data_IF_606126401005
#
_entry.id   IF_606126401005
#
_cell.length_a   1.000
_cell.length_b   1.000
_cell.length_c   1.000
_cell.angle_alpha   90.00
_cell.angle_beta   90.00
_cell.angle_gamma   90.00
#
_symmetry.space_group_name_H-M   'P 1'
#
loop_
_entity.id
_entity.type
_entity.pdbx_description
1 polymer ?
#
# COMPACT_ATOMS: atom_id res chain seq x y z
N UNK A 1 43.73 42.58 -16.46
CA UNK A 1 42.36 42.76 -16.76
C UNK A 1 41.50 41.76 -16.39
N UNK A 2 41.10 41.64 -15.56
CA UNK A 2 38.84 41.18 -15.41
C UNK A 2 38.98 39.68 -15.79
N UNK A 3 39.14 38.45 -14.97
CA UNK A 3 38.07 37.64 -14.87
C UNK A 3 36.64 38.06 -15.96
N UNK A 4 35.84 36.37 -15.85
CA UNK A 4 35.04 36.23 -15.88
C UNK A 4 34.41 34.25 -16.03
N UNK A 5 34.39 33.67 -14.88
CA UNK A 5 33.81 32.34 -15.68
C UNK A 5 32.66 32.83 -15.59
N UNK A 6 32.30 31.37 -15.90
CA UNK A 6 30.74 31.69 -16.19
C UNK A 6 31.09 29.74 -16.21
N UNK A 7 30.68 29.58 -15.13
CA UNK A 7 29.45 28.37 -14.31
C UNK A 7 28.52 28.61 -14.42
N UNK A 8 27.10 27.98 -14.95
CA UNK A 8 25.85 27.93 -14.37
C UNK A 8 24.96 27.38 -16.02
N UNK A 9 24.52 26.13 -15.55
CA UNK A 9 23.82 25.58 -14.65
C UNK A 9 23.27 24.07 -15.26
N UNK A 10 23.92 22.98 -14.32
CA UNK A 10 23.17 21.95 -14.48
C UNK A 10 21.73 21.76 -13.81
N UNK A 11 21.01 22.13 -14.69
CA UNK A 11 19.88 21.93 -13.30
C UNK A 11 19.83 19.97 -13.25
N UNK A 12 20.12 19.88 -12.27
CA UNK A 12 19.92 18.47 -11.77
C UNK A 12 18.30 18.44 -11.26
N UNK A 13 17.36 18.06 -11.93
CA UNK A 13 16.22 17.88 -11.60
C UNK A 13 16.73 16.43 -10.34
N UNK A 14 16.98 17.18 -9.31
CA UNK A 14 16.66 16.05 -8.19
C UNK A 14 15.25 15.39 -8.63
N UNK A 15 14.95 14.42 -8.78
CA UNK A 15 13.62 13.51 -8.88
C UNK A 15 13.16 13.96 -7.32
N UNK A 16 12.77 15.05 -7.56
CA UNK A 16 11.66 15.81 -6.21
C UNK A 16 10.23 14.44 -6.35
N UNK A 17 10.24 13.64 -5.18
CA UNK A 17 9.53 12.81 -4.78
C UNK A 17 8.13 13.52 -5.57
N UNK A 18 7.32 13.68 -6.44
CA UNK A 18 6.11 14.08 -6.91
C UNK A 18 4.89 13.08 -6.76
N UNK A 19 3.72 13.40 -7.29
CA UNK A 19 2.44 12.53 -7.60
C UNK A 19 2.46 11.22 -8.00
N UNK A 20 3.86 11.06 -9.19
CA UNK A 20 4.41 10.22 -10.26
C UNK A 20 4.93 8.86 -8.81
N UNK A 21 5.84 9.31 -8.04
CA UNK A 21 6.49 8.95 -7.55
C UNK A 21 5.58 7.72 -6.67
N UNK A 22 4.70 8.58 -5.89
CA UNK A 22 3.09 7.89 -4.97
C UNK A 22 2.66 6.89 -5.52
N UNK A 23 2.09 7.64 -6.97
CA UNK A 23 1.67 6.58 -7.88
C UNK A 23 2.66 5.26 -7.72
N UNK A 24 3.59 5.37 -8.61
CA UNK A 24 4.78 4.14 -8.77
C UNK A 24 5.37 3.15 -7.36
N UNK A 25 4.99 3.45 -6.47
CA UNK A 25 5.15 3.04 -5.14
C UNK A 25 3.82 2.68 -5.29
N UNK A 26 2.74 2.54 -5.31
CA UNK A 26 1.11 1.97 -4.92
C UNK A 26 0.92 1.15 -6.09
N UNK A 27 2.06 0.79 -7.35
CA UNK A 27 1.85 0.03 -8.42
C UNK A 27 2.85 -1.01 -7.78
N UNK A 28 3.64 -0.99 -6.37
CA UNK A 28 4.22 -2.14 -6.22
C UNK A 28 3.71 -2.30 -5.46
N UNK A 29 3.15 -1.84 -4.26
CA UNK A 29 1.77 -2.84 -3.63
C UNK A 29 1.47 -2.99 -4.21
N UNK A 30 0.35 -2.45 -5.16
CA UNK A 30 -1.15 -3.57 -6.13
C UNK A 30 -0.23 -4.52 -6.24
N UNK A 31 1.13 -4.67 -6.68
CA UNK A 31 1.52 -6.08 -7.51
C UNK A 31 2.16 -6.99 -6.39
N UNK A 32 2.60 -6.38 -5.51
CA UNK A 32 2.75 -7.24 -4.23
C UNK A 32 1.14 -8.13 -3.55
N UNK A 33 0.26 -6.81 -3.72
CA UNK A 33 -1.30 -7.61 -3.25
C UNK A 33 -1.73 -8.58 -3.61
N UNK A 34 -1.71 -8.33 -5.22
CA UNK A 34 -2.13 -9.00 -6.35
C UNK A 34 -1.22 -10.11 -6.06
N UNK A 35 0.14 -10.40 -5.88
CA UNK A 35 0.88 -11.79 -5.68
C UNK A 35 0.44 -12.55 -4.10
N UNK A 36 0.20 -11.97 -3.18
CA UNK A 36 -0.16 -12.66 -2.13
C UNK A 36 -1.76 -13.30 -1.97
N UNK A 37 -2.48 -12.39 -2.80
CA UNK A 37 -3.72 -13.09 -3.32
C UNK A 37 -4.24 -14.39 -4.30
N UNK A 38 -2.96 -14.56 -4.97
CA UNK A 38 -3.09 -15.04 -5.75
C UNK A 38 -2.18 -16.58 -5.41
N UNK A 39 -1.21 -16.63 -4.24
CA UNK A 39 -0.27 -17.09 -3.50
C UNK A 39 -1.49 -18.08 -2.30
N UNK A 40 -2.37 -17.14 -1.84
CA UNK A 40 -3.13 -17.85 -0.41
C UNK A 40 -4.60 -18.39 -1.83
N UNK A 41 -4.86 -17.94 -3.06
CA UNK A 41 -6.17 -18.52 -3.62
C UNK A 41 -5.88 -20.04 -4.05
N UNK A 42 -4.29 -19.88 -4.76
CA UNK A 42 -3.69 -21.48 -4.93
C UNK A 42 -3.25 -22.35 -4.02
N UNK A 43 -3.34 -21.92 -2.84
CA UNK A 43 -2.79 -22.56 -1.75
C UNK A 43 -3.40 -23.70 -1.33
N UNK A 44 -3.56 -25.26 -1.15
CA UNK A 44 -4.12 -26.07 -1.26
C UNK A 44 -4.39 -26.76 0.24
N UNK A 45 -4.15 -26.07 1.15
CA UNK A 45 -4.34 -25.88 3.10
C UNK A 45 -2.76 -27.07 3.42
N UNK A 46 -1.84 -27.06 2.44
CA UNK A 46 -0.36 -27.86 3.22
C UNK A 46 -0.01 -27.18 3.84
N UNK A 47 0.24 -27.25 5.26
CA UNK A 47 1.13 -26.63 5.91
C UNK A 47 2.67 -26.28 5.31
N UNK A 48 3.52 -27.01 4.63
CA UNK A 48 4.47 -26.14 3.75
C UNK A 48 3.92 -24.87 2.79
N UNK A 49 2.80 -24.94 2.27
CA UNK A 49 2.76 -23.81 1.64
C UNK A 49 2.28 -22.58 2.25
N UNK A 50 1.98 -22.52 3.65
CA UNK A 50 2.25 -21.25 4.42
C UNK A 50 3.04 -20.49 3.98
N UNK A 51 4.78 -21.09 3.65
CA UNK A 51 5.38 -20.15 3.82
C UNK A 51 5.60 -19.29 2.40
N UNK A 52 5.10 -19.77 1.39
CA UNK A 52 4.98 -18.44 0.13
C UNK A 52 3.97 -17.58 1.23
N UNK A 53 3.27 -17.87 1.65
CA UNK A 53 1.82 -16.74 2.00
C UNK A 53 2.76 -16.02 3.02
N UNK A 54 3.49 -16.21 4.27
CA UNK A 54 3.86 -15.52 4.67
C UNK A 54 5.67 -14.42 4.04
N UNK A 55 5.96 -14.83 3.29
CA UNK A 55 6.79 -14.51 2.35
C UNK A 55 6.05 -13.57 1.38
N UNK A 56 5.64 -13.52 1.02
CA UNK A 56 4.61 -12.53 0.18
C UNK A 56 3.98 -11.09 1.02
N UNK A 57 3.30 -11.59 2.23
CA UNK A 57 2.85 -11.08 3.05
C UNK A 57 3.98 -9.76 3.77
N UNK A 58 5.14 -10.98 4.10
CA UNK A 58 6.22 -9.58 4.16
C UNK A 58 6.89 -8.88 3.17
N UNK A 59 6.84 -9.20 2.50
CA UNK A 59 6.73 -8.28 1.46
C UNK A 59 6.36 -6.96 1.11
N UNK A 60 5.26 -7.05 1.08
CA UNK A 60 4.11 -6.43 1.07
C UNK A 60 3.93 -5.95 2.01
N UNK A 61 4.17 -5.90 3.48
CA UNK A 61 4.60 -5.09 4.44
C UNK A 61 5.98 -4.47 4.32
N UNK A 62 6.61 -4.40 3.52
CA UNK A 62 8.16 -4.04 3.63
C UNK A 62 7.55 -2.93 2.44
N UNK A 63 7.07 -3.00 1.12
CA UNK A 63 6.57 -2.35 0.40
C UNK A 63 5.87 -1.26 0.56
N UNK A 64 4.38 -1.29 1.48
CA UNK A 64 3.85 -0.26 2.33
C UNK A 64 4.60 0.26 3.06
N UNK A 65 5.72 -0.01 3.95
CA UNK A 65 6.66 0.78 4.23
C UNK A 65 7.16 1.78 3.99
N UNK A 66 7.61 1.42 2.80
CA UNK A 66 9.06 1.99 1.56
C UNK A 66 7.73 3.00 1.09
N UNK A 67 6.88 2.33 0.48
CA UNK A 67 5.78 3.83 0.00
C UNK A 67 5.52 4.62 1.13
N UNK A 68 5.00 4.23 2.20
CA UNK A 68 5.45 5.84 3.25
C UNK A 68 6.12 6.52 3.53
N UNK A 69 7.50 5.99 3.25
CA UNK A 69 8.40 7.00 3.13
C UNK A 69 8.24 8.22 1.99
N UNK A 70 8.23 6.92 0.59
CA UNK A 70 8.17 7.87 -0.76
C UNK A 70 7.58 8.84 -0.49
N UNK A 71 5.85 8.42 0.04
CA UNK A 71 5.05 9.70 0.41
C UNK A 71 5.08 11.28 1.35
N UNK A 72 6.26 10.56 2.76
CA UNK A 72 6.47 11.47 3.39
C UNK A 72 7.38 12.26 2.89
N UNK A 73 8.55 12.31 1.92
CA UNK A 73 9.17 12.69 0.92
C UNK A 73 9.14 13.26 0.45
N UNK A 74 7.66 13.03 -0.22
CA UNK A 74 7.20 13.83 -1.76
C UNK A 74 6.84 15.07 -1.55
N UNK A 75 6.90 16.04 -2.44
CA UNK A 75 6.39 17.42 -2.11
C UNK A 75 4.69 17.49 -1.97
N UNK A 76 4.15 18.46 -1.53
CA UNK A 76 2.56 18.96 -2.19
C UNK A 76 1.97 18.46 -2.88
N UNK A 77 1.27 17.83 -3.13
CA UNK A 77 0.70 17.33 -4.78
C UNK A 77 -0.22 18.31 -5.22
N UNK A 78 0.14 18.93 -6.31
CA UNK A 78 -0.87 19.72 -7.55
C UNK A 78 -2.24 19.04 -7.48
N UNK A 79 -3.12 19.88 -8.03
CA UNK A 79 -4.63 19.19 -8.26
C UNK A 79 -4.92 18.03 -9.28
N UNK A 80 -3.88 17.97 -10.38
CA UNK A 80 -3.34 16.97 -11.01
C UNK A 80 -3.22 15.54 -10.89
N UNK A 81 -2.01 15.70 -9.70
CA UNK A 81 -1.44 14.84 -9.58
C UNK A 81 -2.74 14.26 -8.21
N UNK A 82 -2.59 15.04 -7.40
CA UNK A 82 -4.10 14.52 -6.67
C UNK A 82 -4.82 13.70 -7.30
N UNK A 83 -5.36 13.91 -8.58
CA UNK A 83 -6.51 13.34 -9.17
C UNK A 83 -5.94 11.72 -9.80
N UNK A 84 -4.80 11.76 -10.10
CA UNK A 84 -3.83 10.75 -10.36
C UNK A 84 -3.66 9.67 -9.00
N UNK A 85 -3.21 10.48 -8.36
CA UNK A 85 -3.28 10.06 -6.88
C UNK A 85 -4.23 8.76 -6.62
N UNK A 86 -5.41 9.78 -6.46
CA UNK A 86 -6.87 9.27 -6.30
C UNK A 86 -7.32 8.21 -6.77
N UNK A 87 -6.75 8.27 -8.04
CA UNK A 87 -7.34 6.80 -9.40
C UNK A 87 -6.65 6.04 -9.04
N UNK A 88 -5.55 5.40 -8.29
CA UNK A 88 -4.37 5.02 -8.22
C UNK A 88 -5.10 3.74 -6.68
N UNK A 89 -5.33 5.06 -5.62
CA UNK A 89 -6.22 4.53 -4.53
C UNK A 89 -7.35 3.94 -4.95
N UNK A 90 -8.03 4.20 -5.53
CA UNK A 90 -9.50 3.78 -5.81
C UNK A 90 -8.99 2.16 -6.46
N UNK A 91 -7.81 1.95 -7.41
CA UNK A 91 -7.66 0.96 -7.82
C UNK A 91 -6.80 -0.21 -7.14
N UNK A 92 -6.21 0.63 -6.14
CA UNK A 92 -5.27 -0.06 -4.90
C UNK A 92 -6.68 -0.47 -3.92
N UNK A 93 -7.64 -0.23 -3.34
CA UNK A 93 -8.55 -0.21 -2.36
C UNK A 93 -9.45 -1.83 -3.50
N UNK A 94 -9.14 -1.85 -4.39
CA UNK A 94 -10.30 -3.13 -5.30
C UNK A 94 -9.52 -4.32 -5.10
N UNK A 95 -8.21 -4.08 -5.37
CA UNK A 95 -6.92 -5.25 -4.92
C UNK A 95 -6.78 -5.74 -3.34
N UNK A 96 -6.75 -4.71 -2.73
CA UNK A 96 -6.56 -4.82 -0.96
C UNK A 96 -8.28 -5.98 -1.05
N UNK A 97 -9.15 -5.63 -1.41
CA UNK A 97 -10.45 -6.17 -1.20
C UNK A 97 -10.59 -7.29 -1.54
N UNK A 98 -10.07 -7.80 -2.96
CA UNK A 98 -10.02 -9.02 -3.21
C UNK A 98 -9.15 -9.95 -2.21
N UNK A 99 -7.97 -9.08 -1.86
CA UNK A 99 -6.82 -10.12 -1.37
C UNK A 99 -7.30 -10.41 -0.25
N UNK A 100 -7.89 -9.38 0.67
CA UNK A 100 -8.75 -9.83 2.19
C UNK A 100 -9.44 -10.91 1.99
N UNK A 101 -10.69 -10.88 0.66
CA UNK A 101 -11.68 -11.95 0.08
C UNK A 101 -10.75 -13.33 -0.22
N UNK A 102 -9.78 -13.56 -0.66
CA UNK A 102 -9.15 -14.35 -0.99
C UNK A 102 -8.63 -15.15 0.59
N UNK A 103 -8.03 -14.05 1.56
CA UNK A 103 -7.64 -14.81 2.88
C UNK A 103 -8.57 -15.02 3.57
N UNK A 104 -10.14 -13.93 3.43
CA UNK A 104 -11.04 -15.01 5.01
C UNK A 104 -11.92 -16.21 4.22
N UNK A 105 -11.82 -16.07 2.96
CA UNK A 105 -12.24 -17.88 2.31
C UNK A 105 -11.61 -18.75 2.61
N UNK A 106 -9.93 -18.36 2.47
CA UNK A 106 -9.08 -19.43 3.11
C UNK A 106 -9.13 -20.05 4.60
N UNK A 107 -9.38 -19.13 5.31
CA UNK A 107 -9.76 -19.44 6.72
C UNK A 107 -10.07 -20.68 7.30
N UNK A 108 -10.67 -21.64 6.79
CA UNK A 108 -11.25 -23.16 7.33
C UNK A 108 -10.02 -23.71 7.03
N UNK A 109 -9.10 -23.33 6.39
CA UNK A 109 -7.87 -24.00 5.91
C UNK A 109 -6.92 -23.16 6.82
N UNK A 110 -6.63 -22.35 7.34
CA UNK A 110 -5.81 -21.59 8.34
C UNK A 110 -6.27 -22.34 9.55
N UNK A 111 -7.62 -22.59 9.84
CA UNK A 111 -8.28 -22.88 11.19
C UNK A 111 -7.52 -24.72 11.23
N UNK A 112 -7.48 -25.46 10.08
CA UNK A 112 -7.25 -26.79 10.40
C UNK A 112 -5.71 -26.70 10.93
N UNK A 113 -5.11 -25.44 10.37
CA UNK A 113 -3.45 -25.56 10.52
C UNK A 113 -3.07 -25.22 11.85
N UNK A 114 -4.32 -24.30 12.68
CA UNK A 114 -4.27 -23.60 14.06
C UNK A 114 -3.69 -22.49 13.92
N UNK A 115 -3.38 -21.51 12.66
CA UNK A 115 -2.70 -20.17 11.75
C UNK A 115 -3.79 -19.38 12.01
N UNK A 116 -4.85 -19.09 12.42
CA UNK A 116 -5.90 -17.91 12.71
C UNK A 116 -5.30 -16.75 13.40
N UNK A 117 -4.49 -17.34 14.68
CA UNK A 117 -3.79 -16.10 15.64
C UNK A 117 -2.83 -15.06 15.36
N UNK A 118 -1.88 -16.20 14.01
CA UNK A 118 -0.90 -15.81 13.35
C UNK A 118 -1.31 -14.51 12.28
N UNK A 119 -2.32 -15.21 11.21
CA UNK A 119 -3.36 -14.41 10.58
C UNK A 119 -3.66 -13.44 10.97
N UNK A 120 -4.83 -13.31 11.89
CA UNK A 120 -5.48 -11.59 13.09
C UNK A 120 -4.32 -11.12 12.88
N UNK A 121 -2.73 -11.22 13.68
CA UNK A 121 -1.69 -10.72 14.02
C UNK A 121 -1.45 -9.86 12.50
N UNK A 122 -1.17 -10.40 11.78
CA UNK A 122 -0.85 -10.07 10.18
C UNK A 122 -1.63 -8.79 9.62
N UNK A 123 -2.91 -9.51 9.92
CA UNK A 123 -4.04 -8.19 9.47
C UNK A 123 -4.05 -7.01 10.24
N UNK A 124 -3.51 -7.48 11.35
CA UNK A 124 -3.58 -5.97 12.11
C UNK A 124 -2.45 -5.13 11.86
N UNK A 125 -1.16 -6.01 11.71
CA UNK A 125 -0.08 -5.43 11.10
C UNK A 125 0.03 -4.50 9.53
N UNK A 126 -0.40 -5.36 8.70
CA UNK A 126 -0.68 -4.45 7.21
C UNK A 126 -1.80 -3.32 7.11
N UNK A 127 -3.10 -3.59 8.27
CA UNK A 127 -3.53 -2.46 8.68
C UNK A 127 -3.36 -1.28 9.39
N UNK A 128 -2.22 -1.50 9.98
CA UNK A 128 -1.43 -0.36 10.72
C UNK A 128 -0.42 0.14 9.94
N UNK A 129 0.03 -0.63 8.88
CA UNK A 129 1.02 0.16 7.85
C UNK A 129 0.20 0.87 6.57
N UNK A 130 -0.77 0.35 6.58
CA UNK A 130 -1.66 1.12 5.69
C UNK A 130 -2.19 2.02 5.77
N UNK A 131 -2.59 2.30 7.11
CA UNK A 131 -3.16 3.28 8.12
C UNK A 131 -2.34 4.64 7.75
N UNK A 132 -0.56 4.14 8.08
CA UNK A 132 0.35 5.11 7.96
C UNK A 132 0.53 5.44 6.52
N UNK A 133 0.83 4.42 5.18
CA UNK A 133 0.63 5.21 4.34
C UNK A 133 0.02 6.43 3.89
N UNK A 134 -1.52 5.63 4.36
CA UNK A 134 -2.66 6.43 4.03
C UNK A 134 -2.67 7.80 4.32
N UNK A 135 -2.09 8.42 5.54
CA UNK A 135 -2.17 9.34 6.40
C UNK A 135 -0.86 10.28 5.79
N UNK A 136 0.03 9.15 5.51
CA UNK A 136 1.10 10.17 4.78
C UNK A 136 0.74 10.76 3.19
N UNK A 137 -0.22 9.87 2.40
CA UNK A 137 -0.30 10.77 1.06
C UNK A 137 -1.81 11.51 1.48
N UNK A 138 -2.29 11.18 1.95
CA UNK A 138 -3.33 12.46 2.58
C UNK A 138 -2.75 13.69 2.89
N UNK A 139 -1.66 13.85 3.54
CA UNK A 139 -1.00 15.20 4.00
C UNK A 139 -0.37 15.76 3.29
N UNK A 140 0.10 14.72 1.09
CA UNK A 140 0.23 15.71 0.57
C UNK A 140 -1.13 16.08 -0.44
N UNK A 141 -2.21 15.76 0.03
CA UNK A 141 -3.21 16.40 -0.92
C UNK A 141 -3.73 17.68 -0.64
N UNK A 142 -3.96 18.64 -1.77
CA UNK A 142 -4.78 19.83 -1.27
C UNK A 142 -5.66 19.91 -0.24
N UNK A 143 -5.81 20.87 0.61
CA UNK A 143 -6.64 20.91 1.61
C UNK A 143 -8.03 21.09 1.44
N UNK A 144 -8.34 21.44 0.51
CA UNK A 144 -9.84 21.35 -0.21
C UNK A 144 -10.23 19.90 -0.54
N UNK A 145 -9.21 19.04 -1.01
CA UNK A 145 -9.47 17.93 -1.58
C UNK A 145 -9.02 16.59 -0.19
N UNK A 146 -9.07 16.67 1.19
CA UNK A 146 -8.41 15.90 1.51
C UNK A 146 -9.52 15.05 2.19
N UNK A 147 -10.94 15.83 2.22
CA UNK A 147 -11.77 15.59 2.60
C UNK A 147 -12.22 13.93 1.54
N UNK A 148 -12.51 14.63 0.53
CA UNK A 148 -12.36 13.22 -0.72
C UNK A 148 -11.63 12.32 -0.74
N UNK A 149 -10.39 12.44 -0.51
CA UNK A 149 -9.49 11.69 -0.31
C UNK A 149 -9.19 10.34 0.79
N UNK A 150 -9.95 11.07 2.49
CA UNK A 150 -9.78 10.29 3.55
C UNK A 150 -11.19 9.08 2.89
N UNK A 151 -12.45 9.95 2.72
CA UNK A 151 -13.26 8.60 1.67
C UNK A 151 -13.26 7.92 1.01
N UNK A 152 -11.89 7.45 0.29
CA UNK A 152 -11.45 7.05 -0.66
C UNK A 152 -10.59 5.68 0.27
N UNK A 153 -9.62 6.18 1.47
CA UNK A 153 -8.90 5.50 2.22
C UNK A 153 -10.27 4.49 2.84
N UNK A 154 -10.70 5.50 3.40
CA UNK A 154 -11.82 4.18 4.63
C UNK A 154 -12.85 3.24 3.63
N UNK A 155 -12.37 3.36 2.33
CA UNK A 155 -12.78 1.88 2.01
C UNK A 155 -11.63 0.81 1.86
N UNK A 156 -10.40 1.36 2.43
CA UNK A 156 -9.25 -0.10 2.44
C UNK A 156 -9.69 -0.18 4.03
N UNK A 157 -9.74 0.37 4.99
CA UNK A 157 -10.08 0.25 6.19
C UNK A 157 -11.28 -0.37 6.68
N UNK A 158 -12.16 -0.20 5.81
CA UNK A 158 -13.62 -1.32 5.95
C UNK A 158 -13.43 -2.18 5.63
N UNK A 159 -12.13 -2.97 4.22
CA UNK A 159 -11.83 -4.42 3.72
C UNK A 159 -10.65 -5.16 5.00
N UNK A 160 -10.25 -3.93 5.66
CA UNK A 160 -9.38 -4.77 6.56
C UNK A 160 -9.99 -4.96 8.15
N UNK A 161 -11.07 -4.40 8.17
CA UNK A 161 -11.65 -4.25 9.33
C UNK A 161 -12.78 -5.70 9.74
N UNK A 162 -13.03 -5.62 8.17
CA UNK A 162 -14.05 -7.30 7.79
C UNK A 162 -13.65 -8.19 8.05
N UNK A 163 -12.09 -8.22 7.21
CA UNK A 163 -11.50 -9.29 7.27
C UNK A 163 -10.70 -9.61 9.22
N UNK A 164 -10.69 -8.68 9.69
CA UNK A 164 -10.06 -8.83 11.43
C UNK A 164 -11.12 -9.11 11.86
N UNK A 165 -12.18 -8.88 12.00
CA UNK A 165 -13.62 -9.35 12.75
C UNK A 165 -13.62 -10.65 12.42
N UNK A 166 -13.78 -10.97 10.86
CA UNK A 166 -13.75 -12.68 10.61
C UNK A 166 -12.77 -13.77 11.11
N UNK A 167 -11.50 -13.36 11.88
CA UNK A 167 -10.37 -13.61 11.95
C UNK A 167 -10.22 -13.49 13.38
N UNK A 168 -11.17 -12.48 14.15
CA UNK A 168 -11.19 -12.55 15.76
C UNK A 168 -12.04 -13.54 16.73
#
# INVERSE_FOLDING_TARGET
>A
MLLKFSLLGLFATSVIADGAAIVAAMDEIATQNTELGETVLSWDGGLFGTLPIIIDSTKLLIKINEATKVAEDSEPLNAIEAITVAQSTQKLAGGVETTLGNVVDAKPKFDKLLLSPIILLNLKQEKSATDKFSAAVVEKVPEALQSAAKTLVAQIETAFNNAIDTYS
#
